data_IF_180918840119
#
_entry.id   IF_180918840119
#
_cell.length_a   1.000
_cell.length_b   1.000
_cell.length_c   1.000
_cell.angle_alpha   90.00
_cell.angle_beta   90.00
_cell.angle_gamma   90.00
#
_symmetry.space_group_name_H-M   'P 1'
#
loop_
_entity.id
_entity.type
_entity.pdbx_description
1 polymer ?
#
# COMPACT_ATOMS: atom_id res chain seq x y z
N UNK A 1 -39.65 9.92 4.82
CA UNK A 1 -38.59 9.21 4.09
C UNK A 1 -37.50 8.60 5.02
N UNK A 2 -37.49 7.27 5.27
CA UNK A 2 -36.54 6.56 5.95
C UNK A 2 -34.92 7.42 5.82
N UNK A 3 -34.57 7.61 7.01
CA UNK A 3 -33.16 7.99 7.21
C UNK A 3 -31.89 7.13 6.03
N UNK A 4 -31.54 7.77 4.98
CA UNK A 4 -30.32 6.85 4.80
C UNK A 4 -28.90 7.27 4.80
N UNK A 5 -28.47 8.10 6.06
CA UNK A 5 -27.23 7.74 7.08
C UNK A 5 -26.43 6.41 6.33
N UNK A 6 -25.63 6.75 5.13
CA UNK A 6 -25.16 5.63 4.86
C UNK A 6 -23.76 6.06 3.37
N UNK A 7 -23.75 7.39 3.24
CA UNK A 7 -22.98 7.87 2.61
C UNK A 7 -21.70 8.16 3.82
N UNK A 8 -20.17 7.22 3.41
CA UNK A 8 -19.15 7.32 4.26
C UNK A 8 -18.88 6.60 5.29
N UNK A 9 -19.45 4.75 5.22
CA UNK A 9 -18.67 4.26 6.13
C UNK A 9 -17.14 4.37 6.06
N UNK A 10 -16.61 4.58 7.19
CA UNK A 10 -15.27 4.57 7.13
C UNK A 10 -13.91 3.46 6.58
N UNK A 11 -13.76 4.18 5.00
CA UNK A 11 -13.09 3.06 4.34
C UNK A 11 -11.80 2.99 5.15
N UNK A 12 -11.89 1.84 5.47
CA UNK A 12 -10.78 0.40 5.73
C UNK A 12 -9.09 1.05 5.28
N UNK A 13 -8.69 0.32 6.76
CA UNK A 13 -7.27 -0.41 6.67
C UNK A 13 -6.49 -0.72 5.48
N UNK A 14 -5.78 0.08 4.78
CA UNK A 14 -4.83 -0.02 3.76
C UNK A 14 -3.80 -1.07 4.63
N UNK A 15 -3.94 -2.21 4.97
CA UNK A 15 -3.28 -3.06 5.29
C UNK A 15 -2.04 -3.35 3.71
N UNK A 16 -1.00 -3.13 3.95
CA UNK A 16 0.06 -3.23 2.95
C UNK A 16 0.38 -5.09 2.93
N UNK A 17 -0.84 -5.57 1.74
CA UNK A 17 -0.61 -7.10 1.72
C UNK A 17 0.26 -7.37 0.88
N UNK A 18 1.75 -7.32 1.30
CA UNK A 18 1.90 -8.74 0.42
C UNK A 18 2.53 -9.51 1.17
N UNK A 19 1.70 -10.88 0.40
CA UNK A 19 1.93 -12.02 1.07
C UNK A 19 0.36 -12.91 1.72
N UNK A 20 -0.25 -13.48 0.77
CA UNK A 20 -1.03 -14.70 1.49
C UNK A 20 -0.87 -15.28 2.73
N UNK A 21 -1.11 -15.79 3.17
CA UNK A 21 -2.68 -16.40 3.70
C UNK A 21 -3.02 -16.62 5.08
N UNK A 22 -3.79 -17.66 4.99
CA UNK A 22 -5.13 -18.12 6.20
C UNK A 22 -5.27 -18.74 7.39
N UNK A 23 -5.10 -17.87 8.55
CA UNK A 23 -6.49 -19.35 9.39
C UNK A 23 -5.27 -20.09 10.68
N UNK A 24 -5.45 -19.85 11.96
CA UNK A 24 -5.28 -20.61 13.16
C UNK A 24 -5.25 -22.22 13.27
N UNK A 25 -3.87 -22.12 13.83
CA UNK A 25 -4.25 -23.42 14.86
C UNK A 25 -4.65 -24.63 14.89
N UNK A 26 -3.79 -25.98 15.38
CA UNK A 26 -2.97 -26.19 16.64
C UNK A 26 -1.21 -27.12 17.20
N UNK A 27 -0.95 -26.81 17.97
CA UNK A 27 0.24 -28.19 18.16
C UNK A 27 0.25 -29.22 17.89
N UNK A 28 1.65 -29.65 17.76
CA UNK A 28 2.17 -31.02 17.89
C UNK A 28 3.58 -30.82 18.12
N UNK A 29 4.46 -31.14 19.37
CA UNK A 29 5.37 -31.14 19.50
C UNK A 29 6.05 -32.74 18.50
N UNK A 30 7.69 -32.89 18.09
CA UNK A 30 8.21 -33.79 17.76
C UNK A 30 7.82 -33.31 16.19
N UNK A 31 8.98 -33.71 15.45
CA UNK A 31 10.70 -34.43 15.55
C UNK A 31 11.88 -33.50 15.38
N UNK A 32 13.18 -33.77 16.14
CA UNK A 32 13.91 -33.71 16.08
C UNK A 32 14.39 -35.10 15.05
N UNK A 33 14.64 -35.10 13.84
CA UNK A 33 15.66 -35.84 13.54
C UNK A 33 16.23 -35.69 11.89
N UNK A 34 17.18 -35.29 11.86
CA UNK A 34 18.80 -35.73 10.55
C UNK A 34 17.76 -35.78 9.05
N UNK A 35 18.35 -34.77 9.03
CA UNK A 35 18.08 -34.69 7.47
C UNK A 35 19.46 -35.50 6.54
N UNK A 36 19.25 -36.51 6.94
CA UNK A 36 20.06 -37.70 5.76
C UNK A 36 19.13 -37.77 4.42
N UNK A 37 19.38 -37.47 3.41
CA UNK A 37 18.75 -37.89 2.20
C UNK A 37 18.73 -36.56 1.47
N UNK A 38 19.20 -36.26 0.84
CA UNK A 38 18.74 -35.49 -0.31
C UNK A 38 19.88 -35.39 -1.75
N UNK A 39 19.50 -36.51 -2.88
CA UNK A 39 20.51 -36.79 -3.83
C UNK A 39 21.01 -35.41 -4.80
N UNK A 40 22.38 -34.70 -3.93
CA UNK A 40 23.34 -34.75 -5.40
C UNK A 40 23.93 -34.32 -4.23
N UNK A 41 25.44 -35.31 -4.23
CA UNK A 41 26.62 -34.69 -3.55
C UNK A 41 27.12 -33.76 -2.95
N UNK A 42 27.17 -32.59 -2.76
CA UNK A 42 27.40 -31.21 -2.13
C UNK A 42 27.23 -31.34 -1.25
N UNK A 43 28.51 -31.57 0.11
CA UNK A 43 28.06 -31.25 1.37
C UNK A 43 27.83 -29.79 2.24
N UNK A 44 26.80 -29.76 2.41
CA UNK A 44 26.38 -28.49 2.79
C UNK A 44 27.16 -27.40 3.63
N UNK A 45 27.03 -25.98 3.25
CA UNK A 45 28.26 -25.36 3.51
C UNK A 45 28.62 -25.28 5.40
N UNK A 46 29.53 -25.32 5.82
CA UNK A 46 29.03 -25.19 7.22
C UNK A 46 29.18 -23.45 7.98
N UNK A 47 28.76 -22.60 7.10
CA UNK A 47 28.54 -21.20 7.28
C UNK A 47 26.94 -21.10 7.36
N UNK A 48 26.20 -21.96 6.47
CA UNK A 48 24.63 -21.70 6.79
C UNK A 48 24.14 -21.43 7.39
N UNK A 49 24.55 -21.71 8.57
CA UNK A 49 24.18 -21.52 10.13
C UNK A 49 24.52 -20.30 10.44
N UNK A 50 25.35 -19.39 10.43
CA UNK A 50 25.70 -18.22 10.60
C UNK A 50 24.73 -17.18 9.40
N UNK A 51 24.71 -17.41 8.06
CA UNK A 51 24.29 -16.56 7.10
C UNK A 51 22.46 -17.02 7.61
N UNK A 52 21.84 -17.87 8.11
CA UNK A 52 20.57 -17.72 8.42
C UNK A 52 20.12 -17.30 9.72
N UNK A 53 21.23 -17.13 10.50
CA UNK A 53 20.96 -16.12 11.36
C UNK A 53 20.79 -14.65 11.44
N UNK A 54 21.21 -14.44 10.47
CA UNK A 54 21.77 -13.02 9.35
C UNK A 54 20.20 -12.89 9.07
N UNK A 55 19.47 -13.79 8.13
CA UNK A 55 18.25 -13.94 7.76
C UNK A 55 16.83 -13.70 8.18
N UNK A 56 17.20 -14.31 9.57
CA UNK A 56 16.22 -14.31 10.73
C UNK A 56 16.15 -12.81 11.22
N UNK A 57 17.47 -12.48 11.51
CA UNK A 57 17.36 -11.31 11.97
C UNK A 57 16.91 -9.81 11.42
N UNK A 58 16.39 -10.15 10.02
CA UNK A 58 15.44 -8.79 9.10
C UNK A 58 14.36 -9.59 9.25
N UNK A 59 13.94 -10.28 9.54
CA UNK A 59 12.65 -10.90 10.25
C UNK A 59 11.85 -10.45 11.45
N UNK A 60 13.34 -10.58 12.11
CA UNK A 60 13.07 -10.05 13.48
C UNK A 60 12.94 -8.40 13.81
N UNK A 61 13.35 -7.67 12.84
CA UNK A 61 13.33 -6.22 13.00
C UNK A 61 12.03 -5.38 13.89
N UNK A 62 12.24 -4.07 14.25
CA UNK A 62 11.82 -3.63 14.72
C UNK A 62 10.78 -3.12 13.95
N UNK A 63 8.90 -3.36 14.16
CA UNK A 63 8.14 -2.85 13.12
C UNK A 63 7.79 -1.30 13.36
N UNK A 64 7.77 -0.48 12.28
CA UNK A 64 7.58 0.95 12.25
C UNK A 64 6.26 0.85 12.83
N UNK A 65 5.90 2.34 13.12
CA UNK A 65 4.81 2.94 14.01
C UNK A 65 3.44 3.28 12.63
N UNK A 66 4.17 3.00 11.35
CA UNK A 66 3.51 3.34 10.34
C UNK A 66 4.06 2.96 8.91
N UNK A 67 3.35 3.42 8.12
CA UNK A 67 3.82 3.03 6.43
C UNK A 67 5.38 3.21 6.05
N UNK A 68 5.65 4.63 6.37
CA UNK A 68 6.43 5.70 6.07
C UNK A 68 8.33 5.01 7.34
N UNK A 69 7.45 4.68 8.68
CA UNK A 69 8.71 4.34 9.60
C UNK A 69 8.65 2.92 9.55
N UNK A 70 8.16 2.11 8.97
CA UNK A 70 7.99 0.61 8.43
C UNK A 70 9.02 0.39 6.97
N UNK A 71 9.11 1.37 6.46
CA UNK A 71 10.11 1.53 5.00
C UNK A 71 11.20 1.73 5.70
N UNK A 72 11.49 3.13 6.50
CA UNK A 72 13.03 3.10 7.11
C UNK A 72 13.06 2.14 7.73
N UNK A 73 12.44 1.59 8.75
CA UNK A 73 12.85 0.15 9.32
C UNK A 73 13.43 -0.85 8.29
N UNK A 74 12.71 -1.00 7.50
CA UNK A 74 12.73 -2.15 6.43
C UNK A 74 14.56 -1.75 5.86
N UNK A 75 14.38 -0.51 5.61
CA UNK A 75 15.39 -0.06 4.56
C UNK A 75 16.66 -0.32 5.38
N UNK A 76 16.81 0.19 6.95
CA UNK A 76 17.82 -0.18 7.94
C UNK A 76 18.24 -1.71 7.94
N UNK A 77 17.13 -2.34 8.21
CA UNK A 77 17.17 -4.10 8.60
C UNK A 77 17.95 -4.43 7.04
N UNK A 78 17.62 -4.21 5.51
CA UNK A 78 18.33 -4.64 4.58
C UNK A 78 19.77 -3.91 4.39
N UNK A 79 20.62 -3.18 4.50
CA UNK A 79 21.40 -2.56 4.71
C UNK A 79 22.49 -2.99 6.40
N UNK A 80 22.21 -3.60 7.01
CA UNK A 80 22.56 -4.25 8.45
C UNK A 80 22.70 -5.62 7.73
N UNK A 81 22.10 -5.69 7.24
CA UNK A 81 22.22 -7.34 6.26
C UNK A 81 23.31 -7.57 5.67
N UNK A 82 23.37 -6.57 4.54
CA UNK A 82 24.31 -6.52 3.43
C UNK A 82 25.57 -6.45 3.84
N UNK A 83 25.85 -5.40 5.01
CA UNK A 83 26.90 -5.43 6.15
C UNK A 83 27.19 -6.88 6.86
N UNK A 84 26.55 -7.29 7.46
CA UNK A 84 26.54 -8.46 7.94
C UNK A 84 27.51 -9.68 7.06
N UNK A 85 26.48 -9.64 6.21
CA UNK A 85 26.91 -10.84 4.98
C UNK A 85 28.07 -10.26 4.15
N UNK A 86 28.65 -9.37 4.40
CA UNK A 86 29.98 -9.02 3.78
C UNK A 86 30.99 -9.34 5.08
N UNK A 87 30.78 -9.48 5.60
CA UNK A 87 31.38 -9.57 7.08
C UNK A 87 32.11 -11.06 7.48
N UNK A 88 30.65 -11.86 6.74
CA UNK A 88 31.08 -13.26 7.48
C UNK A 88 31.83 -13.65 6.66
N UNK A 89 32.88 -14.75 7.66
CA UNK A 89 33.83 -15.46 7.46
C UNK A 89 33.53 -16.81 6.52
N UNK A 90 33.42 -16.57 5.11
CA UNK A 90 33.15 -17.67 4.52
C UNK A 90 34.11 -18.59 3.58
N UNK A 91 34.57 -19.67 4.00
CA UNK A 91 35.77 -20.34 3.45
C UNK A 91 35.22 -21.45 1.56
N UNK A 92 33.75 -21.53 2.01
CA UNK A 92 33.48 -22.69 0.80
C UNK A 92 33.53 -21.49 -0.55
N UNK A 93 34.09 -22.12 -1.60
CA UNK A 93 34.05 -20.59 -2.82
C UNK A 93 32.96 -20.34 -3.46
N UNK A 94 32.20 -21.51 -3.71
CA UNK A 94 30.73 -20.99 -4.33
C UNK A 94 29.94 -20.28 -3.68
N UNK A 95 30.18 -20.52 -1.91
CA UNK A 95 28.67 -20.17 -1.44
C UNK A 95 29.31 -18.78 -0.85
N UNK A 96 30.46 -18.22 -0.59
CA UNK A 96 31.48 -16.95 -0.67
C UNK A 96 30.59 -16.33 -2.03
N UNK A 97 30.33 -16.58 -2.90
CA UNK A 97 30.33 -16.22 -4.20
C UNK A 97 28.55 -15.68 -3.95
N UNK A 98 27.73 -16.61 -3.80
CA UNK A 98 26.29 -16.72 -3.38
C UNK A 98 25.95 -16.14 -2.83
N UNK A 99 26.70 -15.71 -1.06
CA UNK A 99 26.68 -15.06 -0.06
C UNK A 99 26.28 -13.51 -0.74
N UNK A 100 27.92 -13.28 -1.27
CA UNK A 100 28.40 -11.61 -2.03
C UNK A 100 27.29 -11.20 -2.98
N UNK A 101 26.33 -11.69 -3.48
CA UNK A 101 25.84 -11.55 -4.47
C UNK A 101 24.25 -11.07 -3.90
N UNK A 102 24.42 -12.37 -2.94
CA UNK A 102 22.71 -11.77 -1.78
C UNK A 102 23.07 -10.59 -0.83
N UNK A 103 24.09 -10.33 -0.43
CA UNK A 103 24.52 -9.21 0.16
C UNK A 103 24.28 -7.96 -0.80
N UNK A 104 24.43 -7.80 -2.12
CA UNK A 104 24.65 -6.79 -2.90
C UNK A 104 23.66 -6.64 -3.22
N UNK A 105 22.61 -7.59 -3.63
CA UNK A 105 21.00 -7.58 -3.75
C UNK A 105 20.75 -6.64 -2.55
N UNK A 106 20.72 -7.35 -1.20
CA UNK A 106 20.33 -6.55 -0.48
C UNK A 106 20.16 -5.51 -0.04
N UNK A 107 21.81 -4.78 -0.61
CA UNK A 107 22.02 -3.51 -0.18
C UNK A 107 21.36 -2.35 -1.65
N UNK A 108 21.18 -3.13 -2.82
CA UNK A 108 20.55 -2.40 -3.76
C UNK A 108 18.99 -2.65 -3.25
N UNK A 109 17.86 -3.20 -3.01
CA UNK A 109 17.03 -3.31 -2.18
C UNK A 109 17.02 -2.25 -1.29
N UNK A 110 17.78 -2.29 -0.12
CA UNK A 110 17.53 -1.49 0.49
C UNK A 110 17.61 -0.44 -0.19
N UNK A 111 18.85 0.28 -0.48
CA UNK A 111 18.57 1.52 -0.95
C UNK A 111 17.54 1.94 -2.21
N UNK A 112 16.89 0.83 -2.81
CA UNK A 112 15.74 1.58 -3.80
C UNK A 112 14.62 1.64 -2.82
N UNK A 113 14.35 0.90 -1.59
CA UNK A 113 13.19 0.63 -0.26
C UNK A 113 13.44 2.34 0.58
N UNK A 114 14.91 2.82 0.16
CA UNK A 114 15.45 4.17 1.07
C UNK A 114 14.95 5.07 0.21
N UNK A 115 15.18 5.00 -1.31
CA UNK A 115 13.93 6.06 -1.94
C UNK A 115 12.88 6.17 -2.43
N UNK A 116 12.26 4.87 -2.05
CA UNK A 116 10.95 5.02 -1.44
C UNK A 116 10.63 6.05 -0.22
N UNK A 117 10.93 6.52 0.59
CA UNK A 117 10.99 7.05 1.74
C UNK A 117 9.92 8.71 1.88
N UNK A 118 10.66 9.43 0.77
CA UNK A 118 9.37 10.49 0.20
C UNK A 118 7.86 9.65 -0.16
N UNK A 119 8.19 9.10 -1.29
CA UNK A 119 6.99 8.89 -1.87
C UNK A 119 5.92 7.95 -1.20
N UNK A 120 6.55 7.37 0.03
CA UNK A 120 5.27 7.03 1.02
C UNK A 120 5.06 8.22 2.35
N UNK A 121 6.07 9.01 2.77
CA UNK A 121 5.57 10.20 3.06
C UNK A 121 4.69 11.40 2.30
N UNK A 122 4.83 11.60 0.89
CA UNK A 122 3.99 11.83 0.63
C UNK A 122 2.46 11.35 -0.21
N UNK A 123 2.36 9.81 0.34
CA UNK A 123 1.49 9.27 -0.19
C UNK A 123 0.44 9.15 1.64
N UNK A 124 0.86 9.58 2.75
CA UNK A 124 0.40 9.81 3.80
C UNK A 124 -0.29 11.05 4.21
N UNK A 125 0.60 12.29 3.75
CA UNK A 125 0.04 13.18 3.39
C UNK A 125 -1.07 13.53 2.63
N UNK A 126 -0.77 12.78 1.53
CA UNK A 126 -2.58 13.08 0.62
C UNK A 126 -3.43 12.52 1.19
N UNK A 127 -3.08 11.05 1.97
CA UNK A 127 -4.12 10.30 2.87
C UNK A 127 -5.06 11.32 4.12
N UNK A 128 -3.69 11.80 4.62
CA UNK A 128 -4.66 13.03 5.37
C UNK A 128 -5.29 14.12 4.77
N UNK A 129 -4.77 14.65 3.33
CA UNK A 129 -5.86 15.42 2.72
C UNK A 129 -6.85 15.01 2.25
N UNK A 130 -7.16 13.98 1.23
CA UNK A 130 -8.54 13.33 1.14
C UNK A 130 -9.53 12.96 2.56
N UNK A 131 -8.95 12.51 3.63
CA UNK A 131 -9.19 12.60 4.26
C UNK A 131 -10.34 13.81 5.21
N UNK A 132 -9.48 15.05 5.29
CA UNK A 132 -10.00 16.33 5.73
C UNK A 132 -11.77 16.79 4.17
N UNK A 133 -10.75 16.29 3.06
CA UNK A 133 -11.74 16.39 1.94
C UNK A 133 -13.19 15.51 2.18
N UNK A 134 -12.90 14.60 2.19
CA UNK A 134 -14.18 13.83 2.50
C UNK A 134 -14.94 14.00 3.82
N UNK A 135 -14.65 14.39 4.66
CA UNK A 135 -15.88 15.43 5.94
C UNK A 135 -15.72 16.68 4.89
N UNK A 136 -15.20 17.64 4.40
CA UNK A 136 -15.83 19.11 3.96
C UNK A 136 -16.92 18.36 2.86
N UNK A 137 -16.77 17.49 1.53
CA UNK A 137 -17.40 17.45 1.29
C UNK A 137 -19.39 16.70 1.82
N UNK A 138 -18.69 15.46 2.99
CA UNK A 138 -20.00 15.40 3.71
C UNK A 138 -20.42 16.74 4.73
N UNK A 139 -19.67 17.65 4.91
CA UNK A 139 -20.41 18.59 5.93
C UNK A 139 -21.33 19.47 4.64
N UNK A 140 -20.83 19.63 3.31
CA UNK A 140 -21.10 20.68 1.92
C UNK A 140 -22.61 19.73 1.26
N UNK A 141 -22.52 18.00 1.92
CA UNK A 141 -23.41 17.34 1.17
C UNK A 141 -25.10 17.77 1.89
N UNK A 142 -24.61 17.89 3.27
CA UNK A 142 -25.51 18.13 4.02
C UNK A 142 -25.90 19.24 4.61
N UNK A 143 -25.37 20.83 3.92
CA UNK A 143 -25.71 21.70 3.98
C UNK A 143 -26.61 22.12 2.66
N UNK A 144 -25.76 21.28 1.61
CA UNK A 144 -26.95 21.20 0.53
C UNK A 144 -28.57 20.60 0.81
N UNK A 145 -28.73 19.62 1.26
CA UNK A 145 -29.71 19.06 1.63
C UNK A 145 -30.69 19.63 2.55
N UNK A 146 -29.86 20.25 3.38
CA UNK A 146 -31.02 21.34 4.02
C UNK A 146 -31.31 22.29 2.98
N UNK A 147 -30.57 23.18 2.55
CA UNK A 147 -30.83 23.52 1.60
C UNK A 147 -31.89 23.38 0.72
N UNK A 148 -31.89 22.20 0.52
CA UNK A 148 -33.39 21.41 -0.35
C UNK A 148 -34.14 20.85 -0.11
N UNK A 149 -34.07 21.04 1.67
CA UNK A 149 -35.35 20.63 2.27
C UNK A 149 -36.20 22.32 2.43
N UNK A 150 -35.81 23.18 2.55
CA UNK A 150 -36.02 24.44 2.55
C UNK A 150 -36.43 25.43 1.20
N UNK A 151 -35.95 24.44 0.37
CA UNK A 151 -35.98 25.05 -1.23
C UNK A 151 -36.60 24.67 -2.01
N UNK A 152 -36.93 24.80 -3.64
CA UNK A 152 -38.27 24.85 -4.43
C UNK A 152 -38.08 23.13 -4.62
N UNK A 153 -39.08 21.80 -4.15
CA UNK A 153 -39.16 20.22 -4.28
C UNK A 153 -38.91 20.20 -5.81
N UNK A 154 -39.29 20.47 -6.63
CA UNK A 154 -39.17 19.94 -7.70
C UNK A 154 -38.07 20.07 -8.87
N UNK A 155 -36.96 21.06 -8.10
CA UNK A 155 -35.79 21.56 -8.52
C UNK A 155 -34.83 21.11 -7.85
N UNK A 156 -34.99 20.61 -6.17
CA UNK A 156 -34.10 19.86 -5.67
C UNK A 156 -34.41 17.99 -6.34
N UNK A 157 -35.69 17.82 -6.18
CA UNK A 157 -36.24 16.51 -6.80
C UNK A 157 -34.73 16.21 -7.97
N UNK A 158 -35.08 17.05 -9.34
CA UNK A 158 -34.39 17.23 -10.46
C UNK A 158 -32.65 17.08 -10.01
N UNK A 159 -32.05 17.63 -8.98
CA UNK A 159 -31.06 17.50 -8.77
C UNK A 159 -30.49 16.49 -8.17
N UNK A 160 -31.57 15.89 -7.00
CA UNK A 160 -31.57 14.82 -6.11
C UNK A 160 -31.32 13.37 -7.12
N UNK A 161 -31.95 13.37 -8.21
CA UNK A 161 -31.68 12.32 -9.45
C UNK A 161 -30.19 12.91 -9.94
N UNK A 162 -29.71 13.39 -10.20
CA UNK A 162 -28.41 13.69 -10.72
C UNK A 162 -27.26 13.29 -9.82
N UNK A 163 -27.57 13.60 -8.28
CA UNK A 163 -26.76 13.70 -7.30
C UNK A 163 -26.15 12.34 -6.90
N UNK A 164 -27.53 11.64 -7.21
CA UNK A 164 -27.44 9.59 -7.03
C UNK A 164 -26.17 9.46 -7.97
N UNK A 165 -25.37 10.09 -8.70
CA UNK A 165 -24.64 9.53 -10.08
C UNK A 165 -23.29 9.87 -10.00
N UNK A 166 -23.09 10.45 -8.38
CA UNK A 166 -22.02 10.94 -7.81
C UNK A 166 -20.91 9.18 -7.61
N UNK A 167 -20.30 9.61 -7.97
CA UNK A 167 -18.94 8.03 -8.51
C UNK A 167 -18.51 7.79 -6.92
N UNK A 168 -19.00 6.03 -6.57
CA UNK A 168 -18.60 5.92 -5.45
C UNK A 168 -16.88 5.64 -5.64
N UNK A 169 -16.56 6.23 -4.43
CA UNK A 169 -14.79 5.83 -4.33
C UNK A 169 -14.68 4.91 -3.30
N UNK A 170 -14.22 3.84 -4.24
CA UNK A 170 -13.84 2.34 -3.52
C UNK A 170 -12.51 1.81 -4.10
N UNK A 171 -11.69 1.42 -3.52
CA UNK A 171 -10.47 0.52 -4.12
C UNK A 171 -9.30 1.21 -4.36
N UNK A 172 -8.34 1.27 -5.30
CA UNK A 172 -6.99 1.45 -5.58
C UNK A 172 -7.22 2.25 -6.81
N UNK A 173 -8.42 2.46 -7.33
CA UNK A 173 -8.64 3.26 -9.06
C UNK A 173 -9.38 4.87 -8.88
N UNK A 174 -7.93 5.48 -7.95
CA UNK A 174 -7.98 6.60 -7.48
C UNK A 174 -8.05 7.99 -9.33
N UNK A 175 -7.38 7.25 -10.27
CA UNK A 175 -7.31 7.44 -11.66
C UNK A 175 -8.61 7.84 -12.18
N UNK A 176 -9.34 6.53 -12.18
CA UNK A 176 -10.29 6.86 -12.77
C UNK A 176 -11.85 7.38 -11.87
N UNK A 177 -11.56 7.35 -10.68
CA UNK A 177 -12.51 8.45 -9.65
C UNK A 177 -12.62 9.85 -9.91
N UNK A 178 -11.25 10.05 -10.00
CA UNK A 178 -10.79 11.51 -10.17
C UNK A 178 -11.26 11.98 -11.56
N UNK A 179 -10.98 11.02 -13.02
CA UNK A 179 -12.25 11.58 -13.85
C UNK A 179 -13.72 11.43 -14.06
N UNK A 180 -14.18 10.45 -13.25
CA UNK A 180 -15.37 10.22 -12.99
C UNK A 180 -15.78 11.63 -12.54
N UNK A 181 -15.03 12.29 -11.46
CA UNK A 181 -15.61 13.04 -10.46
C UNK A 181 -15.86 14.41 -11.62
N UNK A 182 -14.46 14.47 -12.09
CA UNK A 182 -14.85 15.96 -13.05
C UNK A 182 -15.63 15.87 -13.66
N UNK A 183 -15.83 14.45 -14.83
CA UNK A 183 -17.33 14.34 -15.56
C UNK A 183 -18.58 14.79 -14.97
N UNK A 184 -18.57 14.39 -13.90
CA UNK A 184 -20.15 14.85 -12.82
C UNK A 184 -20.16 15.93 -12.57
N UNK A 185 -18.89 16.75 -12.10
CA UNK A 185 -19.14 18.57 -12.12
C UNK A 185 -19.72 18.84 -13.17
N UNK A 186 -18.57 19.01 -14.49
CA UNK A 186 -18.88 19.19 -15.75
C UNK A 186 -20.20 19.01 -16.26
N UNK A 187 -21.15 18.17 -16.10
CA UNK A 187 -22.53 17.46 -15.88
C UNK A 187 -23.60 18.55 -15.25
N UNK A 188 -22.98 18.42 -13.88
CA UNK A 188 -23.62 19.19 -12.89
C UNK A 188 -23.65 20.68 -13.26
N UNK A 189 -22.54 21.47 -13.83
CA UNK A 189 -22.73 22.73 -14.17
C UNK A 189 -23.20 23.43 -15.11
N UNK A 190 -23.84 22.55 -16.16
CA UNK A 190 -24.63 22.32 -17.12
C UNK A 190 -26.38 22.63 -16.69
N UNK A 191 -26.49 22.23 -15.37
CA UNK A 191 -27.71 22.16 -14.65
C UNK A 191 -28.17 23.54 -14.39
N UNK A 192 -28.80 23.80 -15.11
CA UNK A 192 -30.61 25.42 -15.14
C UNK A 192 -30.78 25.25 -13.45
N UNK A 193 -29.93 25.62 -12.64
CA UNK A 193 -30.51 26.26 -11.23
C UNK A 193 -31.09 27.48 -10.94
N UNK A 194 -33.00 27.43 -10.87
CA UNK A 194 -33.57 29.07 -11.11
C UNK A 194 -32.95 30.01 -9.66
N UNK A 195 -33.56 28.67 -8.80
CA UNK A 195 -32.96 29.20 -7.23
C UNK A 195 -31.82 29.81 -6.99
N UNK A 196 -31.85 30.68 -6.44
CA UNK A 196 -30.46 31.27 -5.94
C UNK A 196 -29.79 30.66 -4.96
N UNK A 197 -30.22 30.38 -4.15
CA UNK A 197 -29.94 29.67 -2.93
C UNK A 197 -29.49 28.25 -3.17
N UNK A 198 -30.22 27.33 -3.44
CA UNK A 198 -29.95 25.85 -4.49
C UNK A 198 -28.84 25.95 -5.30
N UNK A 199 -28.53 26.98 -6.00
CA UNK A 199 -27.43 26.87 -7.02
C UNK A 199 -26.32 27.59 -6.37
N UNK A 200 -26.60 28.30 -5.32
CA UNK A 200 -25.21 28.56 -4.53
C UNK A 200 -24.86 27.32 -3.82
N UNK A 201 -25.49 27.04 -3.25
CA UNK A 201 -25.19 25.63 -2.27
C UNK A 201 -24.74 24.25 -2.97
N UNK A 202 -25.08 23.80 -4.05
CA UNK A 202 -24.93 22.87 -5.16
C UNK A 202 -23.45 23.62 -5.97
N UNK A 203 -23.25 25.08 -6.22
CA UNK A 203 -21.58 25.38 -6.60
C UNK A 203 -20.51 25.17 -5.62
N UNK A 204 -20.99 25.23 -4.08
CA UNK A 204 -20.40 25.12 -2.85
C UNK A 204 -19.58 23.63 -3.12
N UNK A 205 -20.84 22.91 -3.33
CA UNK A 205 -20.98 21.57 -3.04
C UNK A 205 -19.55 20.49 -4.26
N UNK A 206 -19.98 21.23 -5.51
CA UNK A 206 -19.23 21.13 -6.70
C UNK A 206 -17.57 21.53 -6.39
N UNK A 207 -17.77 22.84 -6.08
CA UNK A 207 -15.81 23.44 -5.37
C UNK A 207 -15.67 22.05 -4.59
N UNK A 208 -16.24 21.54 -3.47
CA UNK A 208 -15.73 20.78 -2.37
C UNK A 208 -15.06 19.34 -3.08
N UNK A 209 -15.77 18.82 -3.94
CA UNK A 209 -15.26 17.91 -5.48
C UNK A 209 -14.76 18.29 -5.82
N UNK A 210 -14.88 18.99 -6.59
CA UNK A 210 -12.72 19.25 -7.10
C UNK A 210 -12.08 19.67 -6.90
N UNK A 211 -12.27 19.89 -5.15
CA UNK A 211 -10.63 20.25 -4.12
C UNK A 211 -9.77 18.38 -5.00
N UNK A 212 -10.90 17.64 -4.17
CA UNK A 212 -10.21 16.60 -4.06
C UNK A 212 -9.68 15.54 -5.72
N UNK A 213 -9.79 16.32 -6.50
CA UNK A 213 -9.25 15.56 -8.14
C UNK A 213 -7.95 15.60 -7.95
N UNK A 214 -7.39 16.96 -7.66
CA UNK A 214 -5.83 16.70 -7.88
C UNK A 214 -5.17 15.66 -6.76
N UNK A 215 -5.10 15.69 -5.59
CA UNK A 215 -4.59 14.36 -4.45
C UNK A 215 -4.80 13.61 -4.88
N UNK A 216 -6.70 13.09 -5.63
CA UNK A 216 -6.54 11.29 -6.15
C UNK A 216 -5.37 10.99 -7.65
N UNK A 217 -5.38 12.10 -8.29
CA UNK A 217 -4.66 11.81 -9.37
C UNK A 217 -3.20 11.43 -8.68
N UNK A 218 -2.77 12.70 -7.83
CA UNK A 218 -1.24 12.28 -7.30
C UNK A 218 -1.36 11.25 -6.57
N UNK A 219 -2.39 10.71 -5.98
CA UNK A 219 -2.12 9.17 -5.22
C UNK A 219 -1.77 8.26 -6.07
N UNK A 220 -2.69 8.38 -7.06
CA UNK A 220 -2.46 7.40 -8.80
C UNK A 220 -1.76 6.90 -9.22
N UNK A 221 -0.61 8.45 -9.35
CA UNK A 221 0.48 8.09 -9.34
C UNK A 221 1.51 7.77 -9.22
N UNK A 222 1.58 7.90 -7.36
CA UNK A 222 2.78 7.94 -6.69
C UNK A 222 2.50 5.78 -6.17
N UNK A 223 1.02 5.59 -6.25
CA UNK A 223 0.60 4.11 -6.16
C UNK A 223 1.65 2.99 -7.75
N UNK A 224 1.92 4.30 -8.45
CA UNK A 224 2.38 3.17 -9.57
C UNK A 224 4.45 3.52 -9.19
N UNK A 225 4.67 4.51 -8.47
CA UNK A 225 5.83 4.52 -8.42
C UNK A 225 6.66 3.30 -7.17
N UNK A 226 5.70 2.81 -6.22
CA UNK A 226 5.68 1.78 -5.46
C UNK A 226 5.57 0.20 -6.01
N UNK A 227 5.19 0.37 -6.95
CA UNK A 227 5.11 -1.27 -8.11
C UNK A 227 6.65 -0.99 -8.66
N UNK A 228 7.49 -0.38 -9.25
CA UNK A 228 8.74 -0.27 -9.71
C UNK A 228 9.48 -1.01 -9.03
N UNK A 229 9.37 -1.56 -7.47
CA UNK A 229 10.12 -2.06 -6.12
C UNK A 229 9.89 -3.38 -6.53
N UNK A 230 8.71 -3.99 -6.83
CA UNK A 230 8.81 -5.05 -6.81
C UNK A 230 9.57 -5.73 -7.49
N UNK A 231 9.86 -5.52 -9.10
CA UNK A 231 11.20 -6.80 -9.22
C UNK A 231 12.27 -6.52 -8.84
N UNK A 232 13.03 -5.62 -8.15
CA UNK A 232 13.87 -6.00 -6.87
C UNK A 232 13.80 -6.64 -5.55
N UNK A 233 12.23 -6.73 -5.26
CA UNK A 233 12.04 -7.55 -4.22
C UNK A 233 12.28 -9.30 -4.61
N UNK A 234 11.63 -9.32 -6.34
CA UNK A 234 11.49 -10.59 -6.58
C UNK A 234 13.23 -11.42 -6.82
N UNK A 235 14.24 -10.12 -7.65
CA UNK A 235 15.39 -10.60 -7.51
C UNK A 235 16.12 -11.50 -6.20
N UNK A 236 15.55 -10.06 -4.99
CA UNK A 236 16.27 -10.60 -3.61
C UNK A 236 15.73 -12.00 -2.81
N UNK A 237 14.74 -12.57 -3.41
CA UNK A 237 13.96 -13.32 -3.02
C UNK A 237 14.65 -14.56 -3.73
N UNK A 238 15.02 -14.69 -4.64
CA UNK A 238 15.21 -15.21 -6.22
C UNK A 238 17.07 -15.78 -4.98
N UNK A 239 17.59 -14.83 -4.99
CA UNK A 239 19.04 -14.93 -4.07
C UNK A 239 19.34 -15.47 -2.87
N UNK A 240 17.77 -15.14 -2.16
CA UNK A 240 18.14 -15.49 -0.83
C UNK A 240 17.57 -17.20 -0.99
N UNK A 241 16.84 -17.14 -1.91
CA UNK A 241 16.25 -18.78 -1.90
C UNK A 241 17.56 -19.83 -2.68
N UNK A 242 18.63 -19.06 -4.08
CA UNK A 242 20.00 -19.81 -4.00
C UNK A 242 20.69 -20.43 -2.99
N UNK A 243 20.83 -19.00 -1.88
CA UNK A 243 21.40 -19.61 -0.98
C UNK A 243 20.51 -20.43 0.20
N UNK A 244 19.81 -20.53 0.33
CA UNK A 244 18.72 -21.54 1.02
C UNK A 244 19.07 -22.97 0.23
N UNK A 245 18.69 -23.24 -0.88
CA UNK A 245 18.87 -24.29 -1.98
C UNK A 245 20.69 -24.59 -1.37
N UNK A 246 21.50 -23.64 -1.59
CA UNK A 246 22.79 -24.43 -1.11
C UNK A 246 22.98 -24.94 0.08
N UNK A 247 22.16 -24.52 1.39
CA UNK A 247 22.28 -24.96 2.68
C UNK A 247 21.25 -26.11 2.56
N UNK A 248 20.87 -26.72 1.66
CA UNK A 248 19.49 -28.23 1.87
C UNK A 248 18.54 -27.57 2.41
N UNK A 249 18.28 -26.50 2.49
CA UNK A 249 16.86 -25.50 2.64
C UNK A 249 16.07 -25.59 1.72
N UNK A 250 14.61 -26.22 1.47
CA UNK A 250 13.61 -26.21 0.94
C UNK A 250 13.70 -24.43 0.25
N UNK A 251 13.18 -23.61 -0.65
CA UNK A 251 13.00 -22.33 -0.78
C UNK A 251 11.65 -22.18 -0.60
N UNK A 252 11.23 -21.40 0.28
CA UNK A 252 9.88 -21.02 0.43
C UNK A 252 8.93 -19.85 -0.52
N UNK A 253 7.36 -20.27 -0.49
CA UNK A 253 6.95 -19.62 -1.83
C UNK A 253 6.68 -17.90 -1.33
#
# INVERSE_FOLDING_TARGET
>A
MRTRSALLAPFFFLVVACGGAAAQEPKTSADANTSEGSGDGQPRPPECEAIGKHLVALEDRPKGKGPADEMRSLTGAFLRLSDALKKEPIETPDFKKAVAELAAQAESFGNQLKSMGPIVDEMEQIQGQLSAWEKKVTSTANAFDTTCNNGPKAECDALGVELQKVPRIEGEKFAEHAAAIEKFIAAMEKLQVKDAKVKSSLTTMLGALKEGIPPMRRFATLLNESKKVDPAGEEFKAQVNRVAAMCGVKPEE
#
